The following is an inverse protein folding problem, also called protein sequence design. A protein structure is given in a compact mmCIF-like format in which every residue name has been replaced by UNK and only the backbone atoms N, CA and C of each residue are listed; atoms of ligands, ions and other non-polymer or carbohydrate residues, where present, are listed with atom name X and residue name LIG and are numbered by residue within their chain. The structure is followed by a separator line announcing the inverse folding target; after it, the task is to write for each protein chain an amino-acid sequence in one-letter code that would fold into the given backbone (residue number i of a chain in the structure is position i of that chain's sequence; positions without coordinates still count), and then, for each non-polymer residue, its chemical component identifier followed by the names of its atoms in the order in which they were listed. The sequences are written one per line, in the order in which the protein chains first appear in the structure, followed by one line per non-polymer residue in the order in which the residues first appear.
data_IF_844017132112
#
_entry.id   IF_844017132112
#
_cell.length_a   1.000
_cell.length_b   1.000
_cell.length_c   1.000
_cell.angle_alpha   90.00
_cell.angle_beta   90.00
_cell.angle_gamma   90.00
#
_symmetry.space_group_name_H-M   'P 1'
#
loop_
_entity.id
_entity.type
_entity.pdbx_description
1 polymer ?
#
# COMPACT_ATOMS: atom_id res chain seq x y z
N UNK A 1 -2.19 -12.61 -14.70
CA UNK A 1 -2.63 -11.51 -14.11
C UNK A 1 -2.16 -10.93 -12.97
N UNK A 2 -1.46 -10.33 -12.55
CA UNK A 2 -0.79 -9.90 -11.45
C UNK A 2 -1.85 -9.08 -10.22
N UNK A 3 -1.72 -9.68 -8.97
CA UNK A 3 -2.63 -8.31 -8.47
C UNK A 3 -1.92 -7.43 -7.98
N UNK A 4 -2.40 -6.31 -8.51
CA UNK A 4 -2.23 -4.88 -8.25
C UNK A 4 -2.55 -4.62 -6.26
N UNK A 5 -1.72 -3.91 -5.95
CA UNK A 5 -1.85 -3.34 -4.38
C UNK A 5 -1.51 -1.96 -4.45
N UNK A 6 -2.24 -1.41 -3.99
CA UNK A 6 -2.29 0.34 -3.75
C UNK A 6 -1.94 1.15 -2.55
N UNK A 7 -0.95 1.40 -2.07
CA UNK A 7 -1.18 2.26 -0.79
C UNK A 7 -1.03 3.54 -0.98
N UNK A 8 -1.62 4.25 0.22
CA UNK A 8 -1.82 5.66 -0.03
C UNK A 8 -0.32 5.99 1.22
N UNK A 9 -0.20 7.20 0.81
CA UNK A 9 1.03 8.05 2.47
C UNK A 9 0.55 7.51 3.23
N UNK A 10 -0.82 8.16 3.30
CA UNK A 10 -1.05 8.67 4.61
C UNK A 10 -1.18 7.13 5.57
N UNK A 11 -1.43 5.95 4.93
CA UNK A 11 -1.75 4.04 5.30
C UNK A 11 -0.31 4.28 5.79
N UNK A 12 0.57 4.22 4.81
CA UNK A 12 2.16 4.27 5.07
C UNK A 12 2.50 4.74 6.59
N UNK A 13 2.38 5.87 6.54
CA UNK A 13 2.88 6.36 7.96
C UNK A 13 2.18 6.09 9.24
N UNK A 14 1.23 5.22 8.92
CA UNK A 14 0.10 4.32 10.16
C UNK A 14 0.84 3.01 10.12
N UNK A 15 1.78 3.06 9.59
CA UNK A 15 2.32 1.60 9.81
C UNK A 15 2.29 0.82 8.13
N UNK A 16 1.87 0.88 7.48
CA UNK A 16 1.55 0.19 6.14
C UNK A 16 2.54 0.25 5.32
N UNK A 17 4.23 0.64 5.63
CA UNK A 17 5.25 0.46 5.17
C UNK A 17 5.68 -0.93 5.63
N UNK A 18 5.45 -1.47 6.75
CA UNK A 18 5.69 -2.43 6.85
C UNK A 18 5.05 -3.88 6.11
N UNK A 19 3.69 -3.56 4.80
CA UNK A 19 2.90 -4.18 4.57
C UNK A 19 3.22 -4.16 2.71
N UNK A 20 3.89 -3.35 2.59
CA UNK A 20 4.57 -2.51 1.37
C UNK A 20 6.22 -3.31 0.95
N UNK A 21 6.83 -3.03 1.74
CA UNK A 21 8.34 -3.50 2.16
C UNK A 21 8.05 -5.53 1.66
N UNK A 22 7.18 -6.00 2.52
CA UNK A 22 7.02 -7.63 2.38
C UNK A 22 6.35 -7.63 0.15
N UNK A 23 5.00 -6.75 0.56
CA UNK A 23 4.50 -6.93 -1.05
C UNK A 23 5.71 -6.84 -2.26
N UNK A 24 6.73 -5.52 -1.69
CA UNK A 24 7.42 -5.01 -3.10
C UNK A 24 8.58 -6.20 -3.43
N UNK A 25 8.73 -7.06 -2.25
CA UNK A 25 9.62 -8.33 -2.25
C UNK A 25 9.14 -9.60 -3.08
N UNK A 26 7.83 -9.37 -3.37
CA UNK A 26 7.16 -10.74 -3.82
C UNK A 26 7.24 -10.29 -5.62
N UNK A 27 7.51 -11.13 -5.94
CA UNK A 27 7.76 -10.81 -7.97
C UNK A 27 6.51 -11.47 -8.45
N UNK A 28 5.17 -11.92 -7.54
CA UNK A 28 3.85 -12.17 -7.96
C UNK A 28 2.92 -11.02 -7.55
N UNK A 29 3.27 -9.75 -6.92
CA UNK A 29 2.22 -8.99 -6.81
C UNK A 29 3.08 -7.31 -7.49
N UNK A 30 2.41 -6.83 -8.16
CA UNK A 30 2.77 -5.38 -8.23
C UNK A 30 2.19 -4.55 -6.79
N UNK A 31 2.88 -3.84 -6.28
CA UNK A 31 2.61 -2.75 -5.43
C UNK A 31 3.12 -1.16 -5.65
N UNK A 32 1.97 0.38 -5.73
CA UNK A 32 2.56 1.16 -6.06
C UNK A 32 1.58 1.68 -4.97
N UNK A 33 2.62 3.37 -4.31
CA UNK A 33 2.49 3.87 -3.59
C UNK A 33 1.68 4.79 -4.24
N UNK A 34 0.44 5.16 -4.09
CA UNK A 34 -0.16 6.37 -3.94
C UNK A 34 -0.67 7.38 -3.44
N UNK A 35 -0.77 9.30 -3.38
CA UNK A 35 -0.51 9.91 -2.86
C UNK A 35 -2.08 9.96 -2.17
N UNK A 36 -2.27 10.73 -0.99
CA UNK A 36 -3.42 10.64 -0.01
C UNK A 36 -4.51 10.36 -0.95
N UNK A 37 -5.10 9.36 -0.57
CA UNK A 37 -6.53 9.19 -1.20
C UNK A 37 -7.73 9.92 0.07
N UNK A 38 -7.73 10.41 0.91
CA UNK A 38 -8.23 11.31 1.69
C UNK A 38 -9.35 10.50 2.68
N UNK A 39 -9.42 8.67 2.40
CA UNK A 39 -10.30 7.70 2.79
C UNK A 39 -9.67 7.21 4.22
N UNK A 40 -9.19 8.18 4.63
CA UNK A 40 -8.33 7.42 6.38
C UNK A 40 -9.57 6.81 7.31
N UNK A 41 -11.04 7.05 6.92
CA UNK A 41 -11.87 6.67 7.87
C UNK A 41 -12.38 5.26 7.42
N UNK A 42 -12.34 4.49 6.28
CA UNK A 42 -12.25 3.61 5.63
C UNK A 42 -11.23 2.67 6.13
N UNK A 43 -9.77 3.13 5.96
CA UNK A 43 -8.45 2.52 6.71
C UNK A 43 -8.47 3.02 8.43
N UNK A 44 -8.70 2.52 8.65
CA UNK A 44 -8.95 2.23 10.39
C UNK A 44 -8.42 1.39 10.99
#
# INVERSE_FOLDING_TARGET
MFPLVELCISNMAKGGDVVYEKLENDHDIDVLEYGCLQNCGICS
#
